data_IF_429932096251
#
_entry.id   IF_429932096251
#
_cell.length_a   1.000
_cell.length_b   1.000
_cell.length_c   1.000
_cell.angle_alpha   90.00
_cell.angle_beta   90.00
_cell.angle_gamma   90.00
#
_symmetry.space_group_name_H-M   'P 1'
#
loop_
_entity.id
_entity.type
_entity.pdbx_description
1 polymer ?
#
# COMPACT_ATOMS: atom_id res chain seq x y z
N UNK A 1 17.56 16.79 1.80
CA UNK A 1 16.91 15.20 1.47
C UNK A 1 16.01 15.55 1.08
N UNK A 2 14.84 16.12 1.23
CA UNK A 2 13.50 16.47 0.25
C UNK A 2 13.52 16.15 -0.91
N UNK A 3 15.12 16.25 -2.08
CA UNK A 3 15.04 16.07 -3.32
C UNK A 3 15.16 14.57 -3.51
N UNK A 4 15.28 13.24 -2.29
CA UNK A 4 15.86 12.30 -2.50
C UNK A 4 14.88 11.68 -2.00
N UNK A 5 13.39 11.68 -1.84
CA UNK A 5 12.58 11.30 -1.65
C UNK A 5 12.20 9.91 -2.51
N UNK A 6 12.57 10.10 -3.53
CA UNK A 6 12.64 8.91 -4.68
C UNK A 6 13.45 8.06 -4.32
N UNK A 7 14.67 8.02 -3.59
CA UNK A 7 15.43 7.11 -2.87
C UNK A 7 14.37 6.12 -2.11
N UNK A 8 13.46 6.59 -1.01
CA UNK A 8 13.02 5.72 -0.34
C UNK A 8 12.41 4.73 -1.17
N UNK A 9 11.65 4.84 -2.60
CA UNK A 9 11.05 3.34 -3.25
C UNK A 9 11.92 3.00 -3.67
N UNK A 10 13.15 3.50 -4.38
CA UNK A 10 14.31 2.91 -5.16
C UNK A 10 15.27 2.04 -4.36
N UNK A 11 15.54 2.15 -3.24
CA UNK A 11 16.21 0.89 -2.83
C UNK A 11 15.35 0.02 -2.45
N UNK A 12 14.11 -0.55 -1.51
CA UNK A 12 13.35 -1.84 -1.86
C UNK A 12 13.36 -2.40 -3.09
N UNK A 13 13.12 -1.45 -4.78
CA UNK A 13 12.94 -1.91 -5.71
C UNK A 13 14.61 -2.40 -6.43
N UNK A 14 15.67 -1.93 -5.96
CA UNK A 14 17.25 -2.53 -5.62
C UNK A 14 17.22 -3.50 -5.41
N UNK A 15 16.46 -3.68 -3.97
CA UNK A 15 16.65 -4.54 -3.36
C UNK A 15 16.08 -6.13 -3.99
N UNK A 16 15.13 -5.98 -4.64
CA UNK A 16 14.45 -7.06 -5.89
C UNK A 16 15.14 -7.35 -6.76
N UNK A 17 15.34 -6.28 -7.09
CA UNK A 17 16.05 -6.18 -8.48
C UNK A 17 18.05 -6.82 -8.37
N UNK A 18 18.22 -6.68 -7.53
CA UNK A 18 19.57 -7.59 -6.98
C UNK A 18 19.15 -8.97 -6.85
N UNK A 19 18.10 -9.05 -5.98
CA UNK A 19 17.85 -10.45 -5.65
C UNK A 19 17.41 -11.42 -7.24
N UNK A 20 16.62 -10.64 -7.65
CA UNK A 20 16.31 -11.60 -9.18
C UNK A 20 17.73 -11.89 -10.12
N UNK A 21 18.39 -11.30 -9.81
CA UNK A 21 19.61 -11.05 -10.92
C UNK A 21 20.86 -12.10 -9.82
N UNK A 22 20.78 -12.13 -8.56
CA UNK A 22 21.90 -12.49 -8.01
C UNK A 22 21.20 -13.50 -6.35
N UNK A 23 20.09 -13.17 -6.33
CA UNK A 23 19.73 -13.88 -5.21
C UNK A 23 20.16 -15.47 -5.10
N UNK A 24 19.72 -16.38 -5.94
CA UNK A 24 20.46 -17.67 -6.42
C UNK A 24 21.82 -17.70 -6.12
N UNK A 25 22.63 -17.00 -6.33
CA UNK A 25 24.32 -16.64 -6.01
C UNK A 25 24.58 -16.20 -4.63
N UNK A 26 23.86 -15.66 -4.01
CA UNK A 26 23.72 -15.50 -2.74
C UNK A 26 23.88 -15.85 -1.94
N UNK A 27 22.83 -16.74 -2.00
CA UNK A 27 21.98 -17.65 -1.20
C UNK A 27 21.15 -17.60 0.83
N UNK A 28 21.61 -18.31 1.37
CA UNK A 28 20.91 -18.44 2.43
C UNK A 28 22.67 -18.02 3.35
N UNK A 29 23.12 -17.25 3.90
CA UNK A 29 21.78 -15.78 4.59
C UNK A 29 22.39 -14.56 3.91
N UNK A 30 23.34 -14.43 2.98
CA UNK A 30 23.42 -13.02 2.44
C UNK A 30 22.77 -12.41 1.48
N UNK A 31 21.80 -13.32 1.23
CA UNK A 31 20.32 -12.78 0.42
C UNK A 31 19.52 -12.01 0.84
N UNK A 32 19.26 -12.40 2.42
CA UNK A 32 18.58 -12.41 3.65
C UNK A 32 19.02 -10.69 4.28
N UNK A 33 20.61 -10.55 4.50
CA UNK A 33 20.90 -9.88 4.64
C UNK A 33 21.58 -8.41 3.40
N UNK A 34 21.54 -8.69 2.31
CA UNK A 34 21.14 -7.72 1.04
C UNK A 34 19.63 -7.46 1.39
N UNK A 35 18.58 -7.86 1.10
CA UNK A 35 17.27 -7.52 1.50
C UNK A 35 17.00 -6.96 2.42
N UNK A 36 17.40 -6.79 3.48
CA UNK A 36 16.99 -6.48 4.55
C UNK A 36 17.99 -5.23 5.03
N UNK A 37 18.87 -4.91 4.15
CA UNK A 37 20.14 -3.79 4.05
C UNK A 37 19.37 -2.66 3.51
N UNK A 38 18.69 -3.33 2.38
CA UNK A 38 18.48 -1.88 1.25
C UNK A 38 16.80 -1.36 1.80
N UNK A 39 15.87 -2.34 2.81
CA UNK A 39 15.18 -1.93 3.38
C UNK A 39 15.04 -0.98 4.44
N UNK A 40 16.26 -1.05 4.99
CA UNK A 40 17.06 -0.07 6.28
C UNK A 40 17.51 1.13 5.69
N UNK A 41 18.14 0.79 4.61
CA UNK A 41 18.10 2.03 3.87
C UNK A 41 17.62 3.26 3.75
N UNK A 42 16.44 2.28 2.86
CA UNK A 42 14.91 3.69 2.95
C UNK A 42 14.55 3.91 3.69
N UNK A 43 14.55 3.05 5.39
CA UNK A 43 14.52 3.49 6.69
C UNK A 43 14.72 5.04 6.71
N UNK A 44 16.31 4.87 6.68
CA UNK A 44 17.43 5.87 7.29
C UNK A 44 17.13 6.87 6.21
N UNK A 45 16.60 6.96 5.25
CA UNK A 45 16.67 7.84 4.27
C UNK A 45 15.18 8.75 4.75
N UNK A 46 13.95 7.44 5.02
CA UNK A 46 13.08 7.98 5.72
C UNK A 46 12.79 9.20 6.96
N UNK A 47 13.83 8.76 7.60
CA UNK A 47 13.73 9.21 8.63
C UNK A 47 14.66 10.90 8.36
N UNK A 48 16.17 10.72 7.05
CA UNK A 48 16.06 12.07 6.72
C UNK A 48 15.28 13.35 6.03
N UNK A 49 14.24 12.31 5.40
CA UNK A 49 13.51 12.89 4.85
C UNK A 49 12.38 14.04 5.82
N UNK A 50 12.17 13.25 7.01
CA UNK A 50 10.68 13.79 7.98
C UNK A 50 11.43 14.70 8.85
N UNK A 51 12.85 14.77 8.80
CA UNK A 51 13.66 15.67 10.09
C UNK A 51 13.62 16.80 8.99
N UNK A 52 13.72 16.48 7.49
CA UNK A 52 13.76 17.92 6.69
C UNK A 52 11.99 18.42 6.68
N UNK A 53 11.70 17.47 6.78
CA UNK A 53 9.82 17.81 6.60
C UNK A 53 9.85 19.03 7.71
N UNK A 54 10.30 18.74 9.10
CA UNK A 54 10.20 19.43 10.24
C UNK A 54 10.56 20.73 10.14
N UNK A 55 11.47 21.43 9.29
CA UNK A 55 12.21 22.32 9.01
C UNK A 55 11.53 23.20 8.15
N UNK A 56 10.44 22.89 7.50
CA UNK A 56 9.43 23.55 6.77
C UNK A 56 8.82 24.40 7.44
N UNK A 57 8.92 25.80 7.66
CA UNK A 57 8.26 26.87 8.17
C UNK A 57 6.76 27.00 7.15
N UNK A 58 5.61 26.58 7.16
CA UNK A 58 4.61 26.86 6.63
C UNK A 58 3.81 25.84 7.42
N UNK A 59 2.09 26.98 7.44
CA UNK A 59 1.00 26.23 7.78
C UNK A 59 0.98 24.70 7.64
N UNK A 60 0.93 24.72 6.22
CA UNK A 60 1.27 23.04 5.60
C UNK A 60 1.99 22.61 5.37
N UNK A 61 2.99 21.82 5.70
CA UNK A 61 3.73 20.69 5.53
C UNK A 61 4.39 19.54 4.20
N UNK A 62 3.68 20.05 3.32
CA UNK A 62 3.97 19.66 2.02
C UNK A 62 4.66 19.48 0.81
N UNK A 63 4.94 18.66 0.27
CA UNK A 63 6.02 18.66 -0.69
C UNK A 63 5.89 17.74 -1.76
N UNK A 64 6.07 18.51 -2.88
CA UNK A 64 5.53 17.52 -4.54
C UNK A 64 7.06 17.39 -5.02
N UNK A 65 7.28 16.04 -5.13
CA UNK A 65 8.39 15.73 -5.78
C UNK A 65 7.95 15.16 -7.68
N UNK A 66 7.79 16.39 -8.79
CA UNK A 66 7.66 15.62 -9.66
C UNK A 66 8.55 14.73 -10.35
N UNK A 67 8.49 13.60 -10.60
CA UNK A 67 9.66 12.74 -11.70
C UNK A 67 9.26 12.19 -13.07
N UNK A 68 8.43 12.31 -13.49
CA UNK A 68 8.08 12.36 -14.85
C UNK A 68 6.26 12.46 -15.14
N UNK A 69 6.04 12.92 -16.55
CA UNK A 69 4.49 12.36 -16.77
C UNK A 69 4.59 11.24 -17.53
N UNK A 70 3.63 10.38 -16.82
CA UNK A 70 3.50 9.19 -17.19
C UNK A 70 2.24 8.84 -17.99
N UNK A 71 1.37 9.37 -18.34
CA UNK A 71 0.22 9.51 -19.17
C UNK A 71 -0.11 11.13 -19.71
N UNK A 72 0.49 11.04 -21.16
CA UNK A 72 0.05 12.57 -21.24
C UNK A 72 -1.18 12.44 -22.68
N UNK A 73 -2.00 12.60 -22.26
CA UNK A 73 -3.05 11.86 -23.02
C UNK A 73 -4.67 13.13 -22.84
N UNK A 74 -4.28 14.00 -24.27
CA UNK A 74 -5.44 14.95 -23.69
C UNK A 74 -5.63 15.36 -22.60
N UNK A 75 -6.67 15.12 -22.16
CA UNK A 75 -7.09 16.20 -20.70
C UNK A 75 -6.74 15.17 -19.65
N UNK A 76 -6.36 13.92 -19.88
CA UNK A 76 -5.82 12.87 -18.96
C UNK A 76 -4.39 13.29 -19.07
N UNK A 77 -3.84 13.99 -17.88
CA UNK A 77 -3.00 14.06 -17.13
C UNK A 77 -2.43 13.49 -16.27
N UNK A 78 -1.13 12.09 -16.04
CA UNK A 78 -1.33 11.83 -15.03
C UNK A 78 0.53 11.67 -14.80
N UNK A 79 0.75 12.41 -13.49
CA UNK A 79 2.15 12.61 -13.14
C UNK A 79 2.61 11.66 -12.24
N UNK A 80 4.04 10.83 -12.88
CA UNK A 80 4.31 10.00 -11.64
C UNK A 80 5.01 11.17 -10.56
N UNK A 81 4.51 11.43 -9.87
CA UNK A 81 4.44 12.33 -8.63
C UNK A 81 4.73 12.03 -7.14
N UNK A 82 6.11 12.11 -6.57
CA UNK A 82 5.89 11.89 -5.06
C UNK A 82 5.33 12.79 -3.82
N UNK A 83 3.80 12.41 -3.47
CA UNK A 83 3.08 13.66 -2.21
C UNK A 83 4.09 13.61 -0.80
N UNK A 84 4.75 14.47 0.10
CA UNK A 84 5.00 14.01 0.73
C UNK A 84 4.61 15.27 2.13
N UNK A 85 3.68 14.80 2.67
CA UNK A 85 3.11 15.14 3.79
C UNK A 85 2.80 14.58 5.06
N UNK A 86 2.58 15.23 6.51
CA UNK A 86 2.81 14.28 7.74
C UNK A 86 1.98 12.91 7.74
N UNK A 87 0.92 12.77 7.17
CA UNK A 87 -0.06 11.66 7.22
C UNK A 87 1.10 10.51 6.33
N UNK A 88 2.10 10.90 5.20
CA UNK A 88 2.62 10.07 3.81
C UNK A 88 4.18 9.51 4.56
N UNK A 89 4.34 10.70 5.57
CA UNK A 89 5.80 10.24 6.81
C UNK A 89 5.55 9.50 7.87
N UNK A 90 4.45 9.83 8.02
CA UNK A 90 4.12 8.63 9.41
C UNK A 90 3.74 6.96 9.05
N UNK A 91 3.33 6.82 7.54
CA UNK A 91 2.66 5.80 7.11
C UNK A 91 4.61 5.27 6.64
N UNK A 92 4.89 6.43 5.83
CA UNK A 92 6.31 5.79 5.04
C UNK A 92 7.57 5.03 6.20
N UNK A 93 7.57 6.10 7.70
CA UNK A 93 8.41 5.75 8.37
C UNK A 93 7.95 4.21 9.30
N UNK A 94 6.60 4.25 9.83
CA UNK A 94 5.73 2.55 9.80
C UNK A 94 6.24 1.57 9.12
N UNK A 95 5.97 1.65 7.67
CA UNK A 95 6.15 0.59 6.66
C UNK A 95 8.13 0.53 6.75
N UNK A 96 8.84 1.63 6.35
CA UNK A 96 10.08 1.17 6.42
C UNK A 96 10.37 0.59 7.61
N UNK A 97 10.48 1.32 8.83
CA UNK A 97 10.94 0.40 10.51
C UNK A 97 10.44 -0.77 10.40
N UNK A 98 9.01 -1.27 9.94
CA UNK A 98 8.77 -2.30 11.01
C UNK A 98 8.97 -3.23 9.56
N UNK A 99 8.93 -3.13 8.48
CA UNK A 99 9.41 -3.98 7.63
C UNK A 99 11.12 -4.36 7.66
N UNK A 100 11.37 -3.40 7.87
CA UNK A 100 13.20 -3.98 8.38
C UNK A 100 13.53 -4.74 9.58
N UNK A 101 12.59 -4.55 10.44
CA UNK A 101 12.35 -5.78 11.60
C UNK A 101 12.20 -7.15 11.28
N UNK A 102 10.97 -6.86 10.47
CA UNK A 102 10.49 -8.16 9.78
C UNK A 102 11.24 -9.09 8.87
N UNK A 103 12.43 -8.08 7.98
CA UNK A 103 13.24 -8.83 7.09
C UNK A 103 14.51 -9.57 7.72
N UNK A 104 14.67 -8.52 8.90
CA UNK A 104 15.54 -9.05 9.97
C UNK A 104 15.46 -10.53 10.57
N UNK A 105 14.00 -10.93 10.93
CA UNK A 105 13.24 -11.38 11.75
C UNK A 105 13.42 -13.13 10.63
N UNK A 106 12.98 -12.48 9.24
CA UNK A 106 12.81 -13.55 8.67
C UNK A 106 14.10 -13.97 8.27
N UNK A 107 15.11 -13.92 8.07
CA UNK A 107 16.79 -14.24 8.13
C UNK A 107 16.94 -15.42 8.81
N UNK A 108 16.17 -15.35 10.32
CA UNK A 108 16.31 -17.11 11.16
C UNK A 108 15.30 -17.74 10.77
N UNK A 109 13.93 -16.94 10.67
CA UNK A 109 13.06 -17.43 10.25
C UNK A 109 12.93 -18.47 8.95
N UNK A 110 13.75 -18.44 7.70
CA UNK A 110 13.42 -19.21 6.76
C UNK A 110 14.71 -19.74 6.32
N UNK A 111 15.62 -19.69 7.68
CA UNK A 111 16.66 -20.73 7.03
C UNK A 111 16.89 -21.93 7.15
N UNK A 112 17.71 -22.32 5.81
CA UNK A 112 17.43 -23.44 5.29
C UNK A 112 16.12 -24.32 4.48
N UNK A 113 15.24 -23.07 4.12
CA UNK A 113 14.07 -23.52 3.28
C UNK A 113 15.08 -22.77 1.72
N UNK A 114 14.52 -24.02 0.79
CA UNK A 114 15.05 -24.51 -0.40
C UNK A 114 14.49 -22.88 -1.29
N UNK A 115 13.44 -22.51 -0.93
CA UNK A 115 13.30 -21.21 -1.81
C UNK A 115 14.04 -19.55 -0.90
N UNK A 116 15.11 -19.93 -0.53
CA UNK A 116 15.02 -18.63 0.88
C UNK A 116 15.40 -17.43 -0.55
N UNK A 117 15.96 -16.75 -1.32
CA UNK A 117 16.30 -15.96 -1.83
C UNK A 117 15.09 -15.48 -2.56
N UNK A 118 14.31 -16.41 -3.27
CA UNK A 118 12.59 -16.08 -3.24
C UNK A 118 11.59 -15.64 -2.72
N UNK A 119 12.01 -15.58 -1.52
CA UNK A 119 11.33 -15.31 -0.39
C UNK A 119 11.48 -13.28 0.25
N UNK A 120 12.79 -13.48 -0.05
CA UNK A 120 13.23 -11.76 -0.01
C UNK A 120 12.68 -11.21 -1.12
N UNK A 121 12.73 -11.46 -2.20
CA UNK A 121 12.63 -10.95 -3.38
C UNK A 121 11.13 -10.29 -3.23
N UNK A 122 9.95 -11.02 -3.01
CA UNK A 122 9.11 -10.84 -2.41
C UNK A 122 8.60 -10.05 -1.49
N UNK A 123 9.33 -10.10 -0.64
CA UNK A 123 9.45 -8.89 0.80
C UNK A 123 9.39 -7.42 0.36
N UNK A 124 10.99 -7.56 -0.49
CA UNK A 124 11.11 -6.49 -0.79
C UNK A 124 10.43 -5.58 -1.94
N UNK A 125 10.18 -6.21 -3.43
CA UNK A 125 8.77 -5.38 -3.62
C UNK A 125 7.30 -5.37 -3.12
N UNK A 126 6.95 -6.13 -2.25
CA UNK A 126 5.62 -5.89 -1.22
C UNK A 126 6.08 -4.45 -0.79
N UNK A 127 7.57 -4.44 0.04
CA UNK A 127 7.73 -2.99 0.87
C UNK A 127 8.04 -1.62 -0.60
N UNK A 128 8.49 -1.94 -1.79
CA UNK A 128 8.22 -0.59 -2.97
C UNK A 128 6.92 -0.90 -3.24
N UNK A 129 6.18 -1.30 -3.51
CA UNK A 129 4.68 -1.36 -3.78
C UNK A 129 3.77 -0.72 -2.91
N UNK A 130 4.08 -0.94 -1.32
CA UNK A 130 3.70 -0.21 -0.73
C UNK A 130 4.12 1.78 -0.19
N UNK A 131 4.99 1.58 -0.64
CA UNK A 131 5.93 2.90 -0.52
C UNK A 131 5.29 3.67 -1.90
N UNK A 132 5.25 3.46 -3.08
CA UNK A 132 4.33 3.62 -4.30
C UNK A 132 3.11 4.38 -3.40
N UNK A 133 2.43 3.49 -3.25
CA UNK A 133 0.91 3.53 -2.91
C UNK A 133 0.67 4.74 -2.25
N UNK A 134 1.61 4.73 -0.78
CA UNK A 134 1.58 5.37 0.29
C UNK A 134 2.10 7.25 -0.24
N UNK A 135 3.34 6.97 -1.22
CA UNK A 135 3.68 8.64 -1.73
C UNK A 135 3.02 8.41 -2.87
N UNK A 136 1.76 8.06 -3.48
CA UNK A 136 1.42 8.56 -4.59
C UNK A 136 0.49 9.62 -4.46
N UNK A 137 0.90 10.90 -5.61
CA UNK A 137 0.30 12.28 -5.22
C UNK A 137 -1.33 12.22 -5.98
N UNK A 138 -1.41 11.22 -6.68
CA UNK A 138 -2.84 11.11 -7.32
C UNK A 138 -3.05 9.73 -7.78
N UNK A 139 -5.02 9.83 -7.63
CA UNK A 139 -5.62 8.40 -7.48
C UNK A 139 -4.83 7.05 -8.13
N UNK A 140 -4.20 7.56 -9.70
CA UNK A 140 -3.41 6.30 -9.97
C UNK A 140 -2.66 6.00 -9.77
N UNK A 141 -1.47 6.51 -9.47
CA UNK A 141 0.45 6.21 -8.75
C UNK A 141 -0.37 5.33 -7.38
N UNK A 142 -1.62 5.62 -6.58
CA UNK A 142 -1.63 5.16 -5.21
C UNK A 142 -2.56 3.69 -5.45
N UNK A 143 -3.19 3.56 -6.60
CA UNK A 143 -3.37 2.17 -7.43
C UNK A 143 -2.45 1.31 -8.05
N UNK A 144 -1.72 2.08 -8.61
CA UNK A 144 -0.35 1.81 -9.00
C UNK A 144 -0.04 0.64 -7.53
N UNK A 145 0.49 0.84 -7.04
CA UNK A 145 0.96 0.90 -5.52
C UNK A 145 0.39 -0.36 -5.22
N UNK A 146 -1.38 -0.07 -4.83
CA UNK A 146 -2.04 -1.08 -4.00
C UNK A 146 -2.36 -2.32 -4.84
N UNK A 147 -2.46 -2.17 -6.39
CA UNK A 147 -2.00 -3.75 -6.94
C UNK A 147 -0.79 -4.07 -6.69
N UNK A 148 0.34 -3.68 -6.47
CA UNK A 148 1.52 -3.99 -6.03
C UNK A 148 1.56 -4.76 -4.98
N UNK A 149 0.74 -4.51 -3.62
CA UNK A 149 0.70 -4.65 -2.82
C UNK A 149 0.07 -6.13 -2.65
N UNK A 150 -1.16 -6.02 -3.11
CA UNK A 150 -2.37 -7.28 -3.81
C UNK A 150 -1.52 -8.42 -4.63
N UNK A 151 -0.67 -8.19 -5.38
CA UNK A 151 0.19 -9.32 -6.39
C UNK A 151 1.13 -9.34 -5.44
N UNK A 152 1.93 -8.98 -4.47
CA UNK A 152 3.00 -9.17 -3.54
C UNK A 152 2.20 -10.33 -2.51
N UNK A 153 1.11 -9.69 -2.17
CA UNK A 153 0.45 -10.64 -1.33
C UNK A 153 0.10 -11.90 -1.49
N UNK A 154 -0.23 -11.72 -2.79
CA UNK A 154 -0.87 -13.12 -3.35
C UNK A 154 0.46 -14.49 -3.02
N UNK A 155 1.66 -13.59 -3.69
CA UNK A 155 2.94 -14.81 -4.05
C UNK A 155 3.52 -15.63 -2.28
N UNK A 156 3.61 -13.89 -1.34
CA UNK A 156 3.70 -14.56 -0.05
C UNK A 156 2.76 -15.28 0.74
N UNK A 157 1.40 -15.06 0.62
CA UNK A 157 0.37 -16.32 1.44
C UNK A 157 0.32 -17.57 0.29
N UNK A 158 0.65 -17.79 -1.07
CA UNK A 158 1.14 -18.89 -1.30
C UNK A 158 2.96 -19.30 -1.80
N UNK A 159 3.19 -18.58 -0.96
CA UNK A 159 4.85 -19.18 -0.60
C UNK A 159 5.00 -20.63 -0.93
N UNK A 160 4.66 -21.56 -0.18
CA UNK A 160 4.89 -22.95 -0.01
C UNK A 160 3.55 -23.61 -0.74
N UNK A 161 3.14 -22.91 -2.44
CA UNK A 161 2.38 -23.35 -2.87
C UNK A 161 2.32 -25.33 -3.68
N UNK A 162 3.37 -25.60 -2.98
CA UNK A 162 3.03 -26.99 -3.33
C UNK A 162 1.76 -27.45 -2.23
N UNK A 163 1.68 -26.91 -1.08
CA UNK A 163 0.50 -27.30 -0.13
C UNK A 163 -0.98 -26.75 -1.22
N UNK A 164 -1.75 -27.55 -0.97
CA UNK A 164 -3.23 -27.14 -2.10
C UNK A 164 -3.50 -26.26 -1.29
N UNK A 165 -3.45 -25.94 0.56
CA UNK A 165 -4.08 -25.44 1.09
C UNK A 165 -3.84 -23.27 1.25
N UNK A 166 -2.67 -23.62 1.03
CA UNK A 166 -1.87 -22.35 0.70
C UNK A 166 -2.25 -21.87 -0.84
N UNK A 167 -1.99 -22.77 -1.70
CA UNK A 167 -2.23 -22.39 -3.14
C UNK A 167 -3.71 -22.13 -3.33
N UNK A 168 -4.57 -22.51 -2.38
CA UNK A 168 -6.07 -22.27 -2.46
C UNK A 168 -6.22 -20.67 -1.33
N UNK A 169 -5.10 -20.85 -0.44
CA UNK A 169 -5.46 -19.41 0.49
C UNK A 169 -4.78 -18.11 -0.44
N UNK A 170 -3.98 -18.38 -0.97
CA UNK A 170 -3.46 -17.19 -1.98
C UNK A 170 -4.66 -16.91 -3.00
N UNK A 171 -5.06 -17.55 -3.47
CA UNK A 171 -6.00 -17.10 -4.87
C UNK A 171 -7.01 -16.63 -3.75
N UNK A 172 -7.80 -17.41 -2.75
CA UNK A 172 -9.13 -16.49 -2.05
C UNK A 172 -8.60 -15.39 -1.66
N UNK A 173 -7.15 -15.05 -0.95
CA UNK A 173 -7.10 -13.82 -0.71
C UNK A 173 -6.80 -12.88 -2.38
N UNK A 174 -6.75 -13.41 -3.24
CA UNK A 174 -6.22 -12.47 -4.29
C UNK A 174 -7.60 -11.89 -5.02
N UNK A 175 -8.59 -12.85 -5.48
CA UNK A 175 -9.95 -13.16 -5.76
C UNK A 175 -10.51 -11.94 -4.77
N UNK A 176 -10.72 -11.94 -3.63
CA UNK A 176 -11.39 -10.91 -2.20
C UNK A 176 -10.56 -9.30 -2.47
N UNK A 177 -9.50 -9.43 -2.73
CA UNK A 177 -8.73 -8.23 -3.16
C UNK A 177 -9.04 -7.81 -4.23
N UNK A 178 -9.62 -8.94 -5.09
CA UNK A 178 -9.42 -7.94 -7.06
C UNK A 178 -10.78 -7.60 -7.54
N UNK A 179 -11.75 -8.04 -6.33
CA UNK A 179 -12.95 -7.85 -6.08
C UNK A 179 -13.26 -6.06 -5.68
N UNK A 180 -12.73 -5.76 -4.76
CA UNK A 180 -12.60 -4.57 -3.82
C UNK A 180 -11.50 -3.79 -4.83
N UNK A 181 -10.75 -4.21 -5.35
CA UNK A 181 -10.18 -3.52 -6.98
C UNK A 181 -10.58 -2.48 -7.82
N UNK A 182 -11.80 -4.08 -8.09
CA UNK A 182 -13.24 -2.69 -9.56
C UNK A 182 -13.73 -1.37 -8.43
N UNK A 183 -13.94 -1.75 -7.27
CA UNK A 183 -14.51 -0.34 -6.47
C UNK A 183 -13.48 0.81 -6.66
N UNK A 184 -12.17 0.33 -6.29
CA UNK A 184 -11.32 1.98 -6.76
C UNK A 184 -11.04 2.18 -8.04
N UNK A 185 -11.39 1.36 -9.51
CA UNK A 185 -11.33 1.54 -10.28
C UNK A 185 -12.40 2.67 -10.70
N UNK A 186 -13.48 2.09 -10.65
CA UNK A 186 -14.80 2.60 -10.80
C UNK A 186 -14.94 4.27 -9.86
N UNK A 187 -14.61 4.33 -9.25
CA UNK A 187 -13.93 5.73 -8.09
C UNK A 187 -13.13 6.39 -9.12
N UNK A 188 -12.15 6.08 -9.46
CA UNK A 188 -11.30 6.69 -10.55
C UNK A 188 -11.73 7.51 -11.65
N UNK A 189 -13.09 6.09 -12.62
CA UNK A 189 -12.92 6.18 -14.04
C UNK A 189 -14.16 7.80 -12.99
N UNK A 190 -15.07 7.48 -12.24
CA UNK A 190 -16.16 8.51 -11.90
C UNK A 190 -15.43 9.87 -11.94
N UNK A 191 -14.74 9.93 -10.77
CA UNK A 191 -14.10 11.38 -10.52
C UNK A 191 -13.13 11.92 -12.00
N UNK A 192 -12.72 10.78 -12.67
CA UNK A 192 -12.15 11.15 -14.08
C UNK A 192 -12.80 11.61 -15.20
N UNK A 193 -14.43 11.62 -14.95
CA UNK A 193 -15.84 11.61 -15.44
C UNK A 193 -16.26 13.05 -15.44
N UNK A 194 -16.01 13.71 -14.14
CA UNK A 194 -16.65 14.97 -13.46
C UNK A 194 -15.47 15.64 -13.46
N UNK A 195 -14.33 15.67 -13.12
CA UNK A 195 -13.23 17.22 -12.71
C UNK A 195 -12.28 17.08 -14.01
N UNK A 196 -12.37 15.83 -14.99
CA UNK A 196 -11.12 15.45 -16.02
C UNK A 196 -9.75 15.50 -15.17
N UNK A 197 -9.78 15.20 -14.36
CA UNK A 197 -8.44 15.21 -13.25
C UNK A 197 -8.45 13.99 -12.03
N UNK A 198 -6.97 13.10 -12.06
CA UNK A 198 -7.03 12.55 -10.77
C UNK A 198 -5.89 12.66 -9.89
N UNK A 199 -5.64 14.01 -9.76
CA UNK A 199 -4.44 14.62 -8.63
C UNK A 199 -5.18 15.05 -7.37
N UNK A 200 -4.78 14.77 -6.38
CA UNK A 200 -5.31 14.78 -5.43
C UNK A 200 -5.48 16.46 -4.76
N UNK A 201 -4.98 17.32 -5.08
CA UNK A 201 -4.52 18.69 -5.08
C UNK A 201 -5.60 19.63 -5.62
N UNK A 202 -6.11 18.72 -6.96
CA UNK A 202 -7.28 18.95 -7.78
C UNK A 202 -8.22 18.41 -7.66
N UNK A 203 -8.52 17.56 -7.31
CA UNK A 203 -9.78 16.53 -6.66
C UNK A 203 -10.21 17.63 -5.52
N UNK A 204 -9.37 17.73 -4.73
CA UNK A 204 -9.65 18.35 -3.16
C UNK A 204 -10.45 20.00 -2.73
N UNK A 205 -9.33 20.34 -4.36
CA UNK A 205 -9.87 22.38 -4.57
C UNK A 205 -11.45 22.46 -5.54
N UNK A 206 -11.29 21.39 -6.23
CA UNK A 206 -13.08 21.25 -6.82
C UNK A 206 -14.08 20.16 -6.19
N UNK A 207 -14.02 20.30 -4.50
CA UNK A 207 -15.16 19.05 -4.29
C UNK A 207 -16.78 19.76 -4.70
N UNK A 208 -16.85 21.06 -5.05
CA UNK A 208 -18.35 21.22 -4.89
C UNK A 208 -18.78 20.91 -6.74
N UNK A 209 -17.98 20.63 -7.39
CA UNK A 209 -18.06 20.19 -8.50
C UNK A 209 -18.82 18.64 -8.90
N UNK A 210 -18.09 18.19 -7.76
CA UNK A 210 -18.43 16.77 -8.24
C UNK A 210 -20.02 16.64 -8.17
N UNK A 211 -20.53 17.31 -7.10
CA UNK A 211 -21.59 17.20 -6.68
C UNK A 211 -22.51 16.04 -5.51
N UNK A 212 -22.96 16.76 -4.90
CA UNK A 212 -23.19 15.52 -3.48
C UNK A 212 -23.32 14.19 -3.40
N UNK A 213 -24.34 13.23 -4.49
CA UNK A 213 -24.83 12.09 -5.00
C UNK A 213 -23.34 11.56 -5.76
N UNK A 214 -22.49 12.11 -6.59
CA UNK A 214 -21.36 11.86 -7.00
C UNK A 214 -20.18 11.68 -6.06
N UNK A 215 -19.76 12.54 -5.21
CA UNK A 215 -18.92 12.38 -3.89
C UNK A 215 -18.99 11.48 -3.11
N UNK A 216 -20.62 10.77 -2.45
CA UNK A 216 -20.87 9.90 -1.79
C UNK A 216 -20.86 8.48 -2.76
N UNK A 217 -21.08 8.39 -3.77
CA UNK A 217 -20.71 7.51 -4.79
C UNK A 217 -18.99 6.74 -4.90
N UNK A 218 -18.74 8.10 -5.12
CA UNK A 218 -16.81 7.75 -5.12
C UNK A 218 -16.35 7.29 -3.43
N UNK A 219 -16.71 7.86 -2.69
CA UNK A 219 -16.75 7.60 -0.88
C UNK A 219 -16.82 5.72 -0.68
N UNK A 220 -17.91 5.45 -1.34
CA UNK A 220 -18.73 4.58 -1.00
C UNK A 220 -17.97 3.08 -2.16
N UNK A 221 -17.39 3.63 -3.10
CA UNK A 221 -16.71 2.91 -4.26
C UNK A 221 -15.32 2.64 -3.82
N UNK A 222 -14.64 3.80 -3.11
CA UNK A 222 -13.57 3.79 -2.27
C UNK A 222 -13.49 3.03 -1.24
N UNK A 223 -14.92 2.89 -0.32
CA UNK A 223 -14.68 1.82 0.89
C UNK A 223 -15.01 0.71 0.73
N UNK A 224 -15.58 0.21 -1.27
CA UNK A 224 -15.35 -1.37 -1.28
C UNK A 224 -13.84 -1.89 -1.45
N UNK A 225 -13.27 -0.85 -1.89
CA UNK A 225 -12.01 -0.88 -2.34
C UNK A 225 -11.16 -1.49 -0.65
N UNK A 226 -11.26 -0.81 -0.11
CA UNK A 226 -11.02 -0.51 1.35
C UNK A 226 -11.02 -1.80 2.26
N UNK A 227 -12.55 -2.31 2.39
CA UNK A 227 -12.80 -3.55 2.34
C UNK A 227 -12.27 -4.83 1.60
N UNK A 228 -11.85 -5.19 1.00
CA UNK A 228 -11.58 -5.96 0.78
C UNK A 228 -9.51 -5.89 0.51
N UNK A 229 -8.94 -5.26 0.47
CA UNK A 229 -7.78 -4.46 1.29
C UNK A 229 -7.56 -4.75 2.92
N UNK A 230 -8.56 -4.23 3.57
CA UNK A 230 -8.54 -4.39 5.03
C UNK A 230 -9.19 -5.05 5.36
N UNK A 231 -9.53 -5.87 4.78
CA UNK A 231 -10.93 -7.79 5.56
C UNK A 231 -11.51 -6.70 6.35
N UNK A 232 -12.69 -6.14 5.75
CA UNK A 232 -14.02 -5.24 6.28
C UNK A 232 -14.60 -6.28 5.93
N UNK A 233 -16.33 -6.05 6.53
CA UNK A 233 -17.40 -6.41 5.65
C UNK A 233 -17.77 -6.06 4.85
N UNK A 234 -17.93 -6.65 3.65
CA UNK A 234 -18.51 -8.11 3.88
C UNK A 234 -17.06 -9.28 3.14
N UNK A 235 -15.99 -8.40 3.02
CA UNK A 235 -14.64 -9.14 2.43
C UNK A 235 -13.87 -8.96 3.11
N UNK A 236 -13.85 -9.75 4.44
CA UNK A 236 -13.35 -10.17 5.76
C UNK A 236 -12.87 -11.63 5.62
N UNK A 237 -13.79 -13.02 4.57
CA UNK A 237 -13.01 -13.97 4.96
C UNK A 237 -12.01 -14.51 4.54
N UNK A 238 -11.26 -13.80 3.57
CA UNK A 238 -9.63 -13.94 3.02
C UNK A 238 -8.49 -13.87 4.20
N UNK A 239 -9.72 -13.31 5.26
CA UNK A 239 -7.68 -13.23 6.13
C UNK A 239 -7.24 -13.94 6.70
N UNK A 240 -8.02 -14.78 7.74
CA UNK A 240 -7.81 -15.93 8.04
C UNK A 240 -7.05 -17.04 7.31
N UNK A 241 -7.70 -17.17 6.25
CA UNK A 241 -6.46 -18.27 5.70
C UNK A 241 -5.47 -17.86 5.48
N UNK A 242 -5.31 -16.20 4.54
CA UNK A 242 -3.99 -15.58 4.44
C UNK A 242 -2.98 -16.35 5.46
N UNK A 243 -3.40 -16.69 6.98
CA UNK A 243 -2.40 -17.25 7.99
C UNK A 243 -1.70 -18.45 7.75
N UNK A 244 -1.72 -19.18 6.02
CA UNK A 244 -0.48 -20.69 5.64
C UNK A 244 0.17 -19.78 5.08
N UNK A 245 0.37 -19.07 5.25
CA UNK A 245 1.68 -17.70 4.81
C UNK A 245 2.63 -18.34 5.73
N UNK A 246 4.23 -17.60 5.68
CA UNK A 246 5.03 -18.19 6.53
C UNK A 246 4.71 -16.67 7.43
N UNK A 247 5.26 -16.85 9.07
CA UNK A 247 4.81 -16.12 9.78
C UNK A 247 5.09 -14.90 9.79
N UNK A 248 6.84 -14.15 9.24
CA UNK A 248 7.09 -12.95 8.96
C UNK A 248 6.07 -12.50 7.54
N UNK A 249 4.99 -13.16 7.57
CA UNK A 249 4.40 -12.45 6.30
C UNK A 249 3.00 -12.11 6.19
N UNK A 250 2.55 -12.78 7.60
CA UNK A 250 1.62 -12.73 8.73
C UNK A 250 1.82 -11.21 9.41
N UNK A 251 3.30 -10.80 9.78
CA UNK A 251 3.10 -9.52 10.22
C UNK A 251 3.57 -8.81 9.77
N UNK A 252 3.95 -8.89 8.27
CA UNK A 252 3.91 -7.90 6.89
C UNK A 252 2.83 -7.38 6.88
N UNK A 253 1.51 -8.01 6.58
CA UNK A 253 0.42 -8.05 5.74
C UNK A 253 -0.25 -7.33 6.83
N UNK A 254 -0.54 -7.99 8.09
CA UNK A 254 -1.37 -7.41 9.32
C UNK A 254 -1.32 -6.72 10.06
N UNK A 255 0.36 -6.71 10.57
CA UNK A 255 0.21 -5.87 11.42
C UNK A 255 0.81 -4.06 10.38
N UNK A 256 1.38 -3.93 9.76
CA UNK A 256 2.60 -3.07 8.97
C UNK A 256 2.00 -2.44 7.74
N UNK A 257 1.49 -3.49 7.04
CA UNK A 257 1.31 -2.48 5.71
C UNK A 257 -0.15 -2.83 4.54
N UNK A 258 -0.76 -4.22 4.34
CA UNK A 258 -1.77 -4.24 3.99
C UNK A 258 -2.81 -4.32 4.41
N UNK A 259 -3.41 -4.18 6.06
CA UNK A 259 -4.71 -3.56 6.21
C UNK A 259 -4.56 -2.17 6.61
N UNK A 260 -3.51 -1.99 6.32
CA UNK A 260 -3.23 -0.28 6.60
C UNK A 260 -3.34 0.50 5.55
N UNK A 261 -2.80 -0.30 4.46
CA UNK A 261 -3.28 0.61 3.24
C UNK A 261 -4.60 1.02 2.85
N UNK A 262 -5.36 0.55 3.49
CA UNK A 262 -7.16 0.66 3.03
C UNK A 262 -7.27 1.91 4.53
N UNK A 263 -6.78 1.79 5.17
CA UNK A 263 -6.90 3.30 6.23
C UNK A 263 -6.38 4.45 6.23
N UNK A 264 -5.15 4.10 5.07
CA UNK A 264 -4.64 4.85 4.69
C UNK A 264 -5.00 6.34 3.60
N UNK A 265 -5.40 5.03 3.00
CA UNK A 265 -6.63 5.36 1.38
C UNK A 265 -7.63 6.75 2.16
N UNK A 266 -8.30 6.19 2.83
CA UNK A 266 -9.44 6.76 3.43
C UNK A 266 -9.04 7.85 4.88
N UNK A 267 -7.76 7.93 4.99
CA UNK A 267 -7.31 9.23 5.72
C UNK A 267 -6.81 10.38 4.50
N UNK A 268 -6.67 9.64 4.02
CA UNK A 268 -5.78 11.01 2.60
C UNK A 268 -7.39 11.08 1.45
N UNK A 269 -8.25 10.42 1.61
CA UNK A 269 -9.72 10.87 0.69
C UNK A 269 -10.26 11.49 1.58
N UNK A 270 -9.70 12.07 2.96
CA UNK A 270 -10.56 12.83 4.17
C UNK A 270 -11.38 13.80 3.82
N UNK A 271 -10.82 14.48 2.89
CA UNK A 271 -11.88 15.71 1.91
C UNK A 271 -13.10 15.07 1.75
N UNK A 272 -13.09 14.15 0.61
CA UNK A 272 -14.13 13.51 0.18
C UNK A 272 -15.37 12.94 0.90
N UNK A 273 -14.71 12.40 2.24
CA UNK A 273 -15.66 12.06 3.10
C UNK A 273 -16.48 12.77 3.69
N UNK A 274 -15.55 14.06 4.43
CA UNK A 274 -15.91 14.94 4.61
C UNK A 274 -17.01 15.94 4.08
N UNK A 275 -17.14 15.89 2.91
CA UNK A 275 -17.96 16.59 1.66
C UNK A 275 -18.98 15.50 1.83
N UNK A 276 -19.36 14.19 2.00
CA UNK A 276 -20.46 13.46 2.32
C UNK A 276 -20.76 12.71 3.46
N UNK A 277 -21.60 13.25 4.64
CA UNK A 277 -22.02 12.79 6.25
C UNK A 277 -22.20 11.39 5.58
N UNK A 278 -23.04 10.78 5.09
CA UNK A 278 -23.53 9.74 4.69
C UNK A 278 -22.45 8.72 4.39
N UNK A 279 -21.63 8.74 3.52
CA UNK A 279 -20.67 7.85 3.18
C UNK A 279 -19.68 7.67 4.60
N UNK A 280 -19.06 8.88 5.16
CA UNK A 280 -18.37 8.61 6.71
C UNK A 280 -19.42 7.52 7.47
N UNK A 281 -20.74 8.56 7.53
CA UNK A 281 -21.48 7.03 8.67
C UNK A 281 -21.42 5.73 8.15
N UNK A 282 -21.71 5.16 6.98
CA UNK A 282 -21.65 4.17 6.31
C UNK A 282 -20.20 3.52 6.75
N UNK A 283 -18.72 4.36 6.63
CA UNK A 283 -17.66 4.01 7.10
C UNK A 283 -17.58 3.66 7.95
N UNK A 284 -18.10 4.49 9.66
CA UNK A 284 -18.22 4.36 10.63
C UNK A 284 -18.82 2.65 10.91
N UNK A 285 -20.03 2.77 10.45
CA UNK A 285 -20.70 1.34 10.60
C UNK A 285 -20.66 0.08 10.13
N UNK A 286 -19.88 0.56 8.90
CA UNK A 286 -19.03 -0.97 8.64
C UNK A 286 -17.58 -1.17 9.53
N UNK A 287 -16.82 -0.13 10.26
CA UNK A 287 -15.93 -0.76 10.71
C UNK A 287 -16.74 -1.13 12.70
N UNK A 288 -17.17 -0.44 12.81
CA UNK A 288 -17.76 -0.78 13.99
C UNK A 288 -18.42 -2.26 14.16
N UNK A 289 -19.36 -2.60 12.89
CA UNK A 289 -19.48 -3.87 12.62
C UNK A 289 -18.69 -4.93 12.26
N UNK A 290 -17.66 -4.37 11.84
CA UNK A 290 -16.35 -5.54 11.46
C UNK A 290 -15.84 -5.80 13.13
N UNK A 291 -15.30 -4.57 13.31
CA UNK A 291 -14.61 -4.63 15.09
C UNK A 291 -15.66 -5.84 15.86
N UNK A 292 -16.64 -5.55 15.88
CA UNK A 292 -17.79 -6.23 17.13
C UNK A 292 -17.81 -7.71 16.57
N UNK A 293 -18.10 -8.08 15.20
CA UNK A 293 -17.79 -9.50 14.77
C UNK A 293 -16.27 -10.25 15.02
N UNK A 294 -15.23 -9.27 14.20
CA UNK A 294 -13.64 -9.49 14.58
C UNK A 294 -13.51 -9.90 16.30
N UNK A 295 -14.51 -9.34 17.43
CA UNK A 295 -14.01 -9.34 18.48
C UNK A 295 -14.89 -10.51 19.28
N UNK A 296 -15.67 -10.86 18.42
CA UNK A 296 -16.86 -12.08 18.77
C UNK A 296 -16.25 -13.45 18.58
N UNK A 297 -15.83 -13.26 17.31
CA UNK A 297 -15.31 -14.60 16.54
C UNK A 297 -13.70 -15.39 17.13
N UNK A 298 -12.65 -13.88 17.90
CA UNK A 298 -11.62 -14.25 18.48
C UNK A 298 -11.57 -14.78 19.79
#
# INVERSE_FOLDING_TARGET
MLHVTWLIILLPLVGFAVQVVAGRRLGDPVAGWVGTGFVLASFAVSVGVYLDLLTVNAPVRTFTQDLWSWIPVDSLQVHASLFVDPLSMTMVLFVTGVSSLIHLYSIGYMKGDRDYPKFFLYLNLFVASMLILVLGSNLVVTFLGWEGVGACSYWLVAFWFEKDSAASAGKKAFVYNRIGDVGFLLAIFLVFDKLHTVEYSTIFSHLSELGSGTTTAVCLLLLVAVAGKSAQIPLFPWLADAMEGPTPVSALIHAATMVTAGVYLLCRVNPLLHASPDAALVVACVGAATAFVAATIA
#
